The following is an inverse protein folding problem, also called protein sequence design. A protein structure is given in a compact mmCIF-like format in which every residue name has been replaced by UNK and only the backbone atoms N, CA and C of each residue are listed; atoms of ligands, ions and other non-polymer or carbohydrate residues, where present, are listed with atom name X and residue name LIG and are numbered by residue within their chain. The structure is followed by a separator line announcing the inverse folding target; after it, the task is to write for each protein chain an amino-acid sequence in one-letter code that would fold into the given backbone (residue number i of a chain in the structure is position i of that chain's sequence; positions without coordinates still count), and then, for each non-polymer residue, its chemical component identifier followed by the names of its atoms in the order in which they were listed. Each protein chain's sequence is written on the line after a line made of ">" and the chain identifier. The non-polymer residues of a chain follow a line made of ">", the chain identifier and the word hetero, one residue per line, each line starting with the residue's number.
data_IF_118165034590
#
_entry.id   IF_118165034590
#
_cell.length_a   1.000
_cell.length_b   1.000
_cell.length_c   1.000
_cell.angle_alpha   90.00
_cell.angle_beta   90.00
_cell.angle_gamma   90.00
#
_symmetry.space_group_name_H-M   'P 1'
#
loop_
_entity.id
_entity.type
_entity.pdbx_description
1 polymer ?
#
# COMPACT_ATOMS: atom_id res chain seq x y z
N UNK A 1 -4.73 -11.26 14.52
CA UNK A 1 -4.70 -9.77 14.68
C UNK A 1 -5.47 -8.80 14.18
N UNK A 2 -6.13 -8.17 15.08
CA UNK A 2 -7.19 -7.07 14.16
C UNK A 2 -6.68 -5.51 14.80
N UNK A 3 -7.65 -4.69 14.56
CA UNK A 3 -7.50 -3.37 14.28
C UNK A 3 -7.12 -3.26 16.08
N UNK A 4 -8.18 -3.35 16.54
CA UNK A 4 -8.23 -3.19 18.38
C UNK A 4 -7.00 -3.24 18.98
N UNK A 5 -6.45 -4.70 18.82
CA UNK A 5 -5.96 -5.92 19.18
C UNK A 5 -4.39 -4.90 18.59
N UNK A 6 -4.77 -4.31 17.35
CA UNK A 6 -3.26 -2.89 17.06
C UNK A 6 -3.04 -1.75 17.83
N UNK A 7 -4.03 -1.31 18.09
CA UNK A 7 -4.35 0.03 18.84
C UNK A 7 -3.86 -0.08 20.04
N UNK A 8 -4.19 -1.25 20.80
CA UNK A 8 -3.69 -1.72 21.78
C UNK A 8 -2.68 -2.16 22.23
N UNK A 9 -1.72 -2.25 21.18
CA UNK A 9 -0.32 -2.45 21.00
C UNK A 9 0.44 -1.53 20.69
N UNK A 10 -0.46 -0.77 20.22
CA UNK A 10 0.54 1.12 19.99
C UNK A 10 0.97 0.58 18.74
N UNK A 11 0.96 -0.10 17.98
CA UNK A 11 1.39 -0.29 16.50
C UNK A 11 0.26 0.03 15.61
N UNK A 12 -0.82 0.59 15.62
CA UNK A 12 -1.40 1.66 15.18
C UNK A 12 -1.82 3.03 16.41
N UNK A 13 -1.99 3.87 15.80
CA UNK A 13 -2.09 4.86 16.82
C UNK A 13 -3.63 5.81 16.46
N UNK A 14 -4.10 6.31 17.20
CA UNK A 14 -4.99 7.45 17.02
C UNK A 14 -4.38 8.91 16.68
N UNK A 15 -5.46 9.39 15.81
CA UNK A 15 -4.68 10.97 15.85
C UNK A 15 -5.61 11.71 15.47
N UNK A 16 -5.53 13.32 15.25
CA UNK A 16 -6.55 13.64 14.50
C UNK A 16 -6.33 13.23 12.99
N UNK A 17 -7.46 13.62 12.13
CA UNK A 17 -7.68 12.93 10.45
C UNK A 17 -6.42 14.37 10.11
N UNK A 18 -5.68 13.90 9.10
CA UNK A 18 -4.31 14.47 8.36
C UNK A 18 -4.67 14.06 7.16
N UNK A 19 -5.66 15.17 6.31
CA UNK A 19 -5.73 15.20 4.72
C UNK A 19 -4.11 15.91 4.44
N UNK A 20 -4.09 16.32 4.77
CA UNK A 20 -2.70 16.77 4.02
C UNK A 20 -1.78 16.30 4.03
N UNK A 21 -1.53 14.85 5.12
CA UNK A 21 -0.71 13.91 5.10
C UNK A 21 -1.08 12.58 4.37
N UNK A 22 -2.41 12.56 4.11
CA UNK A 22 -3.34 11.70 2.87
C UNK A 22 -2.95 12.16 1.99
N UNK A 23 -3.19 13.26 1.22
CA UNK A 23 -2.92 14.09 -0.19
C UNK A 23 -0.84 13.70 -0.32
N UNK A 24 -0.38 13.56 0.78
CA UNK A 24 1.26 13.86 0.50
C UNK A 24 1.55 12.36 -0.03
N UNK A 25 1.17 11.73 0.61
CA UNK A 25 0.75 10.03 0.92
C UNK A 25 0.32 9.03 -0.39
N UNK A 26 -0.35 10.04 -0.95
CA UNK A 26 -0.98 9.47 -2.66
C UNK A 26 0.03 10.16 -3.42
N UNK A 27 0.79 11.32 -3.40
CA UNK A 27 2.07 11.92 -4.22
C UNK A 27 3.32 11.15 -4.24
N UNK A 28 3.65 10.67 -3.05
CA UNK A 28 4.38 9.40 -3.06
C UNK A 28 4.36 8.49 -3.77
N UNK A 29 2.89 7.97 -2.97
CA UNK A 29 2.47 6.73 -4.29
C UNK A 29 2.48 7.11 -5.60
N UNK A 30 2.35 8.02 -6.65
CA UNK A 30 2.11 8.28 -7.47
C UNK A 30 3.79 8.38 -7.81
N UNK A 31 4.66 8.44 -7.58
CA UNK A 31 5.87 8.74 -8.04
C UNK A 31 6.58 7.89 -7.75
N UNK A 32 6.21 6.67 -6.88
CA UNK A 32 7.12 4.90 -6.69
C UNK A 32 6.70 4.67 -7.72
N UNK A 33 4.83 4.69 -8.47
CA UNK A 33 5.00 3.76 -9.81
C UNK A 33 5.51 4.69 -10.89
N UNK A 34 5.48 5.65 -11.29
CA UNK A 34 6.50 6.33 -12.17
C UNK A 34 8.13 5.38 -11.68
N UNK A 35 8.66 5.52 -10.55
CA UNK A 35 10.04 4.83 -10.72
C UNK A 35 9.77 3.37 -10.78
N UNK A 36 8.80 2.69 -10.37
CA UNK A 36 8.38 0.99 -11.00
C UNK A 36 8.46 1.15 -12.10
N UNK A 37 8.16 1.57 -12.95
CA UNK A 37 7.99 1.53 -14.67
C UNK A 37 9.28 1.37 -15.27
N UNK A 38 10.38 2.78 -14.24
CA UNK A 38 11.67 3.10 -15.13
C UNK A 38 12.69 1.93 -14.72
N UNK A 39 12.23 1.00 -13.42
CA UNK A 39 12.85 -0.06 -12.97
C UNK A 39 12.79 -1.36 -14.03
N UNK A 40 11.08 -1.57 -13.78
CA UNK A 40 10.65 -2.24 -14.83
C UNK A 40 11.60 -2.68 -16.16
N UNK A 41 11.39 -1.50 -16.78
CA UNK A 41 11.72 -1.44 -18.39
C UNK A 41 13.63 -1.33 -18.26
N UNK A 42 13.96 -1.31 -16.98
CA UNK A 42 15.35 -1.42 -16.67
C UNK A 42 15.99 -3.11 -16.29
N UNK A 43 15.03 -3.82 -16.44
CA UNK A 43 15.42 -5.17 -16.26
C UNK A 43 15.78 -5.59 -14.42
N UNK A 44 15.59 -4.32 -13.65
CA UNK A 44 15.62 -4.19 -12.19
C UNK A 44 14.26 -4.97 -11.21
N UNK A 45 13.92 -6.45 -11.66
CA UNK A 45 12.62 -6.75 -11.46
C UNK A 45 12.39 -6.79 -9.51
N UNK A 46 13.74 -7.12 -9.04
CA UNK A 46 12.92 -7.08 -7.25
C UNK A 46 13.06 -5.82 -6.45
N UNK A 47 13.99 -4.75 -7.55
CA UNK A 47 13.67 -3.32 -7.36
C UNK A 47 12.46 -3.12 -7.55
N UNK A 48 11.85 -3.24 -8.62
CA UNK A 48 10.54 -3.04 -8.94
C UNK A 48 9.25 -3.50 -7.90
N UNK A 49 9.81 -4.54 -7.83
CA UNK A 49 8.68 -5.29 -6.60
C UNK A 49 8.96 -4.19 -5.04
N UNK A 50 10.10 -3.64 -4.92
CA UNK A 50 10.01 -2.98 -3.68
C UNK A 50 9.46 -1.75 -3.87
N UNK A 51 9.41 -1.08 -5.06
CA UNK A 51 9.27 0.53 -5.36
C UNK A 51 7.32 -0.06 -5.60
N UNK A 52 6.88 -1.17 -6.15
CA UNK A 52 5.70 -1.29 -6.23
C UNK A 52 4.94 -1.25 -4.48
N UNK A 53 5.58 -2.25 -3.46
CA UNK A 53 5.16 -2.44 -2.72
C UNK A 53 4.94 -1.19 -1.98
N UNK A 54 6.32 -0.21 -1.78
CA UNK A 54 6.05 0.91 -1.51
C UNK A 54 5.35 1.98 -2.31
N UNK A 55 4.99 1.57 -3.19
CA UNK A 55 3.54 2.65 -3.85
C UNK A 55 2.62 1.97 -2.87
N UNK A 56 2.04 1.11 -3.08
CA UNK A 56 0.86 0.55 -2.54
C UNK A 56 0.68 0.83 -0.70
N UNK A 57 1.67 0.53 -0.46
CA UNK A 57 1.89 1.36 1.05
C UNK A 57 1.76 2.74 1.48
N UNK A 58 1.88 3.70 0.98
CA UNK A 58 2.08 5.25 0.53
C UNK A 58 0.52 5.06 0.12
N UNK A 59 -0.49 4.46 -0.60
CA UNK A 59 -1.38 4.52 -1.23
C UNK A 59 -2.85 4.21 -0.01
N UNK A 60 -2.35 2.83 0.67
CA UNK A 60 -2.71 2.52 2.17
C UNK A 60 -2.90 3.67 3.35
N UNK A 61 -1.68 4.12 3.51
CA UNK A 61 -1.07 5.08 4.64
C UNK A 61 -2.18 6.16 3.66
N UNK A 62 -2.75 6.57 2.68
CA UNK A 62 -3.70 7.93 2.84
C UNK A 62 -4.64 7.83 2.94
N UNK A 63 -5.21 6.32 3.19
CA UNK A 63 -6.70 6.22 3.86
C UNK A 63 -6.30 6.39 5.29
N UNK A 64 -5.30 6.01 6.32
CA UNK A 64 -5.09 5.76 7.34
C UNK A 64 -4.70 7.39 7.83
N UNK A 65 -4.52 7.60 7.33
CA UNK A 65 -4.65 9.44 7.47
C UNK A 65 -5.18 10.15 7.70
N UNK A 66 -7.01 9.96 6.53
CA UNK A 66 -7.83 10.54 6.58
C UNK A 66 -8.80 9.96 7.47
N UNK A 67 -8.69 8.83 8.48
CA UNK A 67 -9.37 8.33 9.00
C UNK A 67 -8.84 8.62 10.76
N UNK A 68 -7.90 9.27 10.84
CA UNK A 68 -7.21 9.74 11.44
C UNK A 68 -6.28 8.53 12.52
N UNK A 69 -5.94 7.98 11.89
CA UNK A 69 -4.91 6.76 11.93
C UNK A 69 -3.58 6.90 11.43
N UNK A 70 -2.47 6.49 12.27
CA UNK A 70 -0.99 6.48 11.89
C UNK A 70 -0.37 5.07 12.59
N UNK A 71 -0.23 4.69 11.50
CA UNK A 71 1.02 3.58 11.81
C UNK A 71 2.38 3.10 12.09
N UNK A 72 2.94 1.94 12.89
CA UNK A 72 4.01 1.90 13.06
C UNK A 72 4.16 0.67 12.60
N UNK A 73 3.93 -0.06 11.86
CA UNK A 73 3.84 -1.69 11.20
C UNK A 73 3.48 -1.76 9.95
N UNK A 74 3.78 -2.63 8.79
CA UNK A 74 3.46 -2.37 7.78
C UNK A 74 2.73 -3.27 7.62
N UNK A 75 2.87 -4.49 9.06
CA UNK A 75 1.93 -5.49 8.70
C UNK A 75 0.21 -5.02 9.23
N UNK A 76 1.07 -4.28 10.09
CA UNK A 76 -0.45 -3.28 10.66
C UNK A 76 -1.57 -2.79 10.17
N UNK A 77 -0.99 -1.95 9.29
CA UNK A 77 -1.25 -1.27 7.95
C UNK A 77 -2.16 -2.23 6.99
N UNK A 78 -1.76 -3.46 6.91
CA UNK A 78 -2.27 -3.86 5.66
C UNK A 78 -3.75 -4.77 6.59
N UNK A 79 -3.66 -5.03 7.99
CA UNK A 79 -4.70 -5.60 8.89
C UNK A 79 -5.92 -4.15 9.12
N UNK A 80 -5.09 -3.11 8.94
CA UNK A 80 -6.12 -1.57 8.52
C UNK A 80 -7.24 -1.58 7.61
N UNK A 81 -6.35 -1.81 6.48
CA UNK A 81 -6.96 -2.33 5.18
C UNK A 81 -7.88 -3.55 5.27
N UNK A 82 -7.29 -4.25 5.68
CA UNK A 82 -8.20 -5.86 5.41
C UNK A 82 -9.58 -5.68 5.95
N UNK A 83 -9.78 -4.96 7.40
CA UNK A 83 -10.51 -4.56 8.31
C UNK A 83 -11.57 -3.55 7.71
N UNK A 84 -11.06 -2.51 7.82
CA UNK A 84 -11.75 -1.15 7.23
C UNK A 84 -12.24 -0.53 5.83
N UNK A 85 -11.65 -1.51 4.92
CA UNK A 85 -12.23 -1.36 3.53
C UNK A 85 -12.04 -2.64 2.74
N UNK A 86 -12.06 -3.93 2.94
CA UNK A 86 -12.57 -4.93 2.11
C UNK A 86 -13.60 -4.91 1.60
N UNK A 87 -15.06 -3.79 2.28
CA UNK A 87 -15.87 -3.74 1.07
C UNK A 87 -15.76 -2.83 0.35
N UNK A 88 -14.49 -2.21 -0.09
CA UNK A 88 -14.45 -1.18 -0.97
C UNK A 88 -13.29 -1.34 -2.16
N UNK A 89 -12.39 -2.13 -1.53
CA UNK A 89 -11.23 -2.79 -2.24
C UNK A 89 -11.88 -4.05 -2.53
N UNK A 90 -11.34 -3.90 -3.84
CA UNK A 90 -11.38 -5.87 -4.46
C UNK A 90 -10.28 -6.62 -3.52
N UNK A 91 -10.68 -7.90 -3.32
CA UNK A 91 -9.66 -8.89 -2.27
C UNK A 91 -8.68 -9.42 -3.06
N UNK A 92 -8.79 -8.81 -4.42
CA UNK A 92 -7.41 -9.84 -5.15
C UNK A 92 -6.58 -8.83 -4.54
N UNK A 93 -6.98 -7.28 -4.81
CA UNK A 93 -5.36 -6.26 -4.80
C UNK A 93 -4.87 -6.02 -2.96
N UNK A 94 -6.05 -6.57 -1.97
CA UNK A 94 -5.61 -6.58 -1.13
C UNK A 94 -4.49 -7.65 -0.79
N UNK A 95 -4.92 -8.83 -1.37
CA UNK A 95 -4.05 -10.25 -0.93
C UNK A 95 -2.68 -9.77 -1.76
N UNK A 96 -2.43 -8.95 -2.95
CA UNK A 96 -1.59 -8.83 -3.37
C UNK A 96 -0.36 -7.81 -2.74
N UNK A 97 -1.39 -6.88 -1.65
CA UNK A 97 -0.60 -5.57 -0.74
C UNK A 97 0.00 -6.68 0.42
N UNK A 98 -0.33 -7.50 0.47
CA UNK A 98 -0.19 -8.68 1.71
C UNK A 98 0.94 -9.30 1.03
N UNK A 99 0.68 -9.51 0.46
CA UNK A 99 1.98 -10.82 -0.62
C UNK A 99 3.26 -9.73 -0.97
N UNK A 100 2.86 -8.71 -1.33
CA UNK A 100 4.24 -7.97 -1.61
C UNK A 100 4.78 -6.99 -0.09
N UNK A 101 4.12 -7.40 0.37
CA UNK A 101 4.61 -7.21 1.90
C UNK A 101 5.61 -8.03 2.38
N UNK A 102 5.18 -9.61 2.52
CA UNK A 102 6.21 -10.61 2.38
C UNK A 102 7.57 -10.55 1.56
N UNK A 103 6.95 -10.28 0.47
CA UNK A 103 8.31 -10.59 -0.89
C UNK A 103 9.13 -9.08 -0.85
N UNK A 104 8.52 -8.10 -0.35
CA UNK A 104 10.16 -7.02 0.37
C UNK A 104 10.70 -7.79 1.25
N UNK A 105 10.27 -8.33 2.98
CA UNK A 105 10.78 -8.97 3.47
C UNK A 105 11.98 -9.84 3.05
N UNK A 106 11.40 -10.73 2.23
CA UNK A 106 12.20 -11.93 1.20
C UNK A 106 13.61 -11.40 0.42
N UNK A 107 12.92 -10.47 -0.38
CA UNK A 107 13.77 -9.68 -1.43
C UNK A 107 15.12 -8.65 -0.42
N UNK A 108 14.64 -8.26 0.66
CA UNK A 108 15.44 -7.92 1.17
C UNK A 108 16.65 -8.05 2.05
N UNK A 109 16.10 -9.00 2.96
CA UNK A 109 16.97 -9.76 3.99
C UNK A 109 16.85 -11.76 3.84
N UNK A 110 16.21 -12.23 2.79
CA UNK A 110 16.12 -13.42 2.64
C UNK A 110 17.24 -14.00 1.24
N UNK A 111 16.52 -15.26 1.05
CA UNK A 111 17.47 -15.85 -0.03
C UNK A 111 17.23 -15.76 -1.19
N UNK A 112 15.74 -15.21 -1.38
CA UNK A 112 15.41 -15.47 -2.62
C UNK A 112 15.58 -15.32 -3.94
N UNK A 113 15.17 -16.16 -4.96
CA UNK A 113 15.60 -15.96 -6.24
C UNK A 113 14.70 -14.50 -7.58
N UNK A 114 15.51 -14.14 -8.24
CA UNK A 114 15.04 -13.01 -8.46
C UNK A 114 13.37 -12.97 -9.23
N UNK A 115 13.00 -12.36 -8.91
CA UNK A 115 11.36 -11.79 -9.20
C UNK A 115 11.58 -11.98 -11.74
N UNK A 116 10.11 -12.50 -11.50
CA UNK A 116 10.40 -13.11 -13.25
C UNK A 116 9.78 -11.43 -13.77
N UNK A 117 9.76 -11.49 -14.80
CA UNK A 117 9.08 -10.20 -15.43
C UNK A 117 7.85 -10.51 -15.61
N UNK A 118 6.79 -11.30 -16.07
CA UNK A 118 5.25 -11.66 -15.83
C UNK A 118 5.44 -11.28 -14.59
N UNK A 119 5.85 -12.01 -13.48
CA UNK A 119 5.44 -11.57 -12.08
C UNK A 119 5.23 -10.35 -11.51
N UNK A 120 6.38 -9.34 -11.80
CA UNK A 120 6.23 -7.68 -12.39
C UNK A 120 5.76 -6.82 -12.60
N UNK A 121 5.24 -7.27 -13.90
CA UNK A 121 3.85 -6.94 -14.66
C UNK A 121 2.53 -7.27 -14.31
N UNK A 122 2.30 -8.43 -13.51
CA UNK A 122 1.01 -8.40 -13.22
C UNK A 122 1.19 -7.25 -11.92
N UNK A 123 2.10 -7.27 -11.08
CA UNK A 123 1.80 -6.69 -9.46
C UNK A 123 1.66 -5.22 -9.91
N UNK A 124 2.25 -4.79 -11.46
CA UNK A 124 2.43 -3.25 -11.84
C UNK A 124 0.75 -2.68 -11.97
N UNK A 125 -0.30 -4.06 -12.81
CA UNK A 125 -1.39 -3.89 -12.55
C UNK A 125 -1.92 -3.17 -11.70
N UNK A 126 -2.04 -4.28 -10.81
CA UNK A 126 -2.84 -4.65 -9.42
C UNK A 126 -2.55 -3.20 -9.05
N UNK A 127 -0.49 -3.14 -9.00
CA UNK A 127 -0.99 -1.13 -8.29
C UNK A 127 -1.73 -0.03 -8.96
N UNK A 128 -1.83 -0.26 -10.34
CA UNK A 128 -2.07 0.75 -10.95
C UNK A 128 -3.78 0.80 -10.68
N UNK A 129 -4.59 -0.41 -10.59
CA UNK A 129 -5.75 -0.45 -9.89
C UNK A 129 -5.73 -0.20 -8.51
N UNK A 130 -4.99 -0.32 -7.58
CA UNK A 130 -4.81 -0.18 -6.39
C UNK A 130 -5.02 1.23 -5.75
N UNK A 131 -4.39 2.07 -6.75
CA UNK A 131 -4.43 3.66 -6.76
C UNK A 131 -5.55 4.12 -7.62
N UNK A 132 -6.03 3.90 -8.41
CA UNK A 132 -7.26 4.08 -8.55
C UNK A 132 -8.21 3.83 -7.97
N UNK A 133 -8.44 2.71 -7.28
CA UNK A 133 -9.42 2.57 -6.31
C UNK A 133 -8.98 3.72 -4.95
N UNK A 134 -7.88 3.38 -4.81
CA UNK A 134 -7.85 4.22 -3.48
C UNK A 134 -8.19 5.72 -3.63
N UNK A 135 -7.91 6.23 -4.30
CA UNK A 135 -8.37 7.61 -5.26
C UNK A 135 -9.55 8.11 -5.67
N UNK A 136 -10.12 7.13 -5.78
CA UNK A 136 -11.71 7.08 -6.02
C UNK A 136 -12.68 7.29 -4.65
N UNK A 137 -11.95 6.11 -3.47
CA UNK A 137 -12.24 6.67 -2.09
C UNK A 137 -12.29 7.47 -1.28
N UNK A 138 -10.89 8.03 -1.58
CA UNK A 138 -10.93 9.49 -0.74
C UNK A 138 -11.98 10.81 -1.39
N UNK A 139 -11.68 10.38 -2.97
CA UNK A 139 -12.64 11.89 -3.81
C UNK A 139 -14.31 11.72 -3.33
N UNK A 140 -14.57 10.57 -3.03
CA UNK A 140 -15.98 10.12 -3.07
C UNK A 140 -16.30 10.79 -0.81
N UNK A 141 -15.09 10.63 -0.50
CA UNK A 141 -15.69 10.71 0.85
C UNK A 141 -15.60 12.43 1.05
N UNK A 142 -14.41 13.26 0.21
CA UNK A 142 -14.48 14.56 0.47
C UNK A 142 -15.32 15.53 0.37
N UNK A 143 -16.17 15.22 -0.85
CA UNK A 143 -17.87 15.59 -1.44
C UNK A 143 -19.03 14.98 -0.20
N UNK A 144 -18.60 14.46 0.93
CA UNK A 144 -19.67 14.49 1.82
C UNK A 144 -19.35 15.65 3.15
N UNK A 145 -18.63 16.22 2.80
CA UNK A 145 -18.64 17.28 3.95
C UNK A 145 -18.51 18.98 3.06
#
# INVERSE_FOLDING_TARGET
>A
MDVKECIRKRILREISSDIKKSESSIKIAKSKLIETRKLFASEFFNNSVLSIYTSMFHAARALLYKDGIQEKSHYATYIYINEKYSDRIPRQLINAFNLLREDRHEILYGFQQNSSREEVENFILDLEEFLAVIEKILKNETKKT
#
